data_IF_708783249011
#
_entry.id   IF_708783249011
#
_cell.length_a   1.000
_cell.length_b   1.000
_cell.length_c   1.000
_cell.angle_alpha   90.00
_cell.angle_beta   90.00
_cell.angle_gamma   90.00
#
_symmetry.space_group_name_H-M   'P 1'
#
loop_
_entity.id
_entity.type
_entity.pdbx_description
1 polymer ?
#
# COMPACT_ATOMS: atom_id res chain seq x y z
N UNK A 1 -2.53 20.50 4.47
CA UNK A 1 -2.16 20.11 5.69
C UNK A 1 -3.28 20.51 6.33
N UNK A 2 -4.58 20.55 6.62
CA UNK A 2 -5.62 21.30 7.44
C UNK A 2 -5.48 20.70 9.37
N UNK A 3 -5.23 19.53 9.48
CA UNK A 3 -5.11 18.90 10.48
C UNK A 3 -4.14 19.64 11.32
N UNK A 4 -2.67 19.49 10.82
CA UNK A 4 -1.52 19.73 11.65
C UNK A 4 -1.23 21.16 11.68
N UNK A 5 -2.49 22.14 11.27
CA UNK A 5 -1.61 23.53 10.86
C UNK A 5 -2.50 24.37 11.89
N UNK A 6 -3.98 23.86 11.73
CA UNK A 6 -4.90 24.96 13.04
C UNK A 6 -5.44 24.41 14.04
N UNK A 7 -4.58 23.49 14.54
CA UNK A 7 -4.78 23.16 16.24
C UNK A 7 -6.44 22.78 16.58
N UNK A 8 -7.06 22.30 15.57
CA UNK A 8 -8.26 22.68 15.80
C UNK A 8 -9.31 20.94 15.29
N UNK A 9 -9.55 20.27 16.42
CA UNK A 9 -10.05 18.35 15.57
C UNK A 9 -11.58 18.80 15.06
N UNK A 10 -11.76 19.85 14.60
CA UNK A 10 -13.26 20.03 14.39
C UNK A 10 -12.95 19.54 12.65
N UNK A 11 -13.27 18.41 12.36
CA UNK A 11 -13.23 17.63 11.32
C UNK A 11 -14.21 17.73 10.57
N UNK A 12 -14.97 17.72 11.13
CA UNK A 12 -16.68 17.38 10.70
C UNK A 12 -17.33 18.63 9.54
N UNK A 13 -16.97 19.83 9.65
CA UNK A 13 -16.81 21.25 8.80
C UNK A 13 -16.11 21.15 7.30
N UNK A 14 -15.05 20.10 7.46
CA UNK A 14 -14.06 20.26 6.32
C UNK A 14 -14.60 19.13 5.73
N UNK A 15 -14.88 17.84 5.99
CA UNK A 15 -14.83 16.47 5.17
C UNK A 15 -16.06 17.50 3.84
N UNK A 16 -16.93 17.71 3.74
CA UNK A 16 -17.67 18.40 2.43
C UNK A 16 -16.37 18.65 1.55
N UNK A 17 -15.52 19.21 1.82
CA UNK A 17 -14.57 20.30 0.81
C UNK A 17 -14.14 19.16 0.53
N UNK A 18 -13.34 18.24 1.67
CA UNK A 18 -12.16 17.59 1.07
C UNK A 18 -13.22 15.94 0.28
N UNK A 19 -14.12 15.85 0.37
CA UNK A 19 -15.00 14.84 -0.59
C UNK A 19 -15.10 15.36 -1.92
N UNK A 20 -15.30 16.53 -2.18
CA UNK A 20 -15.59 17.31 -2.97
C UNK A 20 -14.00 17.13 -3.97
N UNK A 21 -13.27 17.80 -3.32
CA UNK A 21 -11.85 18.05 -4.03
C UNK A 21 -11.54 16.55 -4.11
N UNK A 22 -11.55 15.28 -3.55
CA UNK A 22 -11.42 14.10 -4.27
C UNK A 22 -12.07 13.87 -5.24
N UNK A 23 -13.80 13.89 -5.28
CA UNK A 23 -14.35 13.32 -6.13
C UNK A 23 -13.96 14.14 -7.91
N UNK A 24 -12.94 15.18 -7.30
CA UNK A 24 -13.45 16.28 -8.42
C UNK A 24 -12.22 15.99 -9.28
N UNK A 25 -10.72 15.48 -8.54
CA UNK A 25 -9.63 15.23 -8.96
C UNK A 25 -9.52 13.95 -9.99
N UNK A 26 -8.49 14.41 -10.73
CA UNK A 26 -8.35 13.18 -11.58
C UNK A 26 -7.36 11.99 -10.78
N UNK A 27 -7.62 10.64 -10.43
CA UNK A 27 -7.18 9.69 -9.80
C UNK A 27 -6.38 9.13 -10.33
N UNK A 28 -4.73 9.06 -10.24
CA UNK A 28 -4.04 8.20 -10.78
C UNK A 28 -3.76 7.31 -10.96
N UNK A 29 -4.75 5.91 -10.49
CA UNK A 29 -4.65 4.42 -10.62
C UNK A 29 -5.45 4.73 -11.66
N UNK A 30 -7.12 5.23 -11.73
CA UNK A 30 -8.10 4.92 -12.40
C UNK A 30 -8.18 6.02 -14.06
N UNK A 31 -7.01 6.70 -14.01
CA UNK A 31 -6.70 8.25 -14.53
C UNK A 31 -8.08 8.86 -15.17
N UNK A 32 -9.07 8.84 -14.00
CA UNK A 32 -10.24 9.61 -14.08
C UNK A 32 -10.85 10.31 -12.79
N UNK A 33 -12.10 10.81 -12.83
CA UNK A 33 -12.42 11.51 -11.84
C UNK A 33 -13.22 10.71 -11.20
N UNK A 34 -13.35 10.43 -9.61
CA UNK A 34 -14.36 9.21 -9.00
C UNK A 34 -15.51 9.96 -9.66
N UNK A 35 -15.80 11.17 -9.28
CA UNK A 35 -17.37 11.04 -9.97
C UNK A 35 -17.91 11.10 -11.51
N UNK A 36 -17.23 10.72 -12.23
CA UNK A 36 -17.28 10.20 -12.98
C UNK A 36 -17.61 8.93 -13.67
N UNK A 37 -17.34 7.69 -12.72
CA UNK A 37 -17.33 6.62 -12.45
C UNK A 37 -18.90 6.01 -13.14
N UNK A 38 -18.59 5.19 -13.75
CA UNK A 38 -20.05 4.77 -14.44
C UNK A 38 -20.26 3.22 -13.94
N UNK A 39 -21.46 2.73 -13.60
CA UNK A 39 -21.41 1.08 -13.80
C UNK A 39 -20.44 0.29 -14.77
N UNK A 40 -21.33 1.00 -16.37
CA UNK A 40 -20.34 0.54 -17.25
C UNK A 40 -18.81 0.80 -17.62
N UNK A 41 -18.66 1.42 -17.27
CA UNK A 41 -16.86 1.38 -17.06
C UNK A 41 -16.40 1.01 -15.82
N UNK A 42 -16.82 0.85 -14.53
CA UNK A 42 -16.47 0.53 -13.31
C UNK A 42 -15.74 -1.19 -13.80
N UNK A 43 -16.10 -1.86 -14.58
CA UNK A 43 -15.38 -3.19 -14.20
C UNK A 43 -14.03 -3.25 -15.58
N UNK A 44 -14.53 -2.43 -16.45
CA UNK A 44 -12.93 -2.22 -16.70
C UNK A 44 -11.84 -1.64 -15.77
N UNK A 45 -12.75 -0.90 -15.13
CA UNK A 45 -11.30 -0.17 -13.83
C UNK A 45 -11.69 -1.29 -13.01
N UNK A 46 -11.72 -2.21 -12.49
CA UNK A 46 -11.19 -3.08 -11.46
C UNK A 46 -10.49 -4.06 -11.79
N UNK A 47 -10.23 -4.58 -13.79
CA UNK A 47 -9.71 -4.98 -14.28
C UNK A 47 -8.17 -4.45 -14.89
N UNK A 48 -8.18 -2.98 -14.59
CA UNK A 48 -6.83 -2.49 -14.59
C UNK A 48 -6.11 -2.29 -13.88
N UNK A 49 -6.92 -1.80 -12.74
CA UNK A 49 -6.46 -1.71 -11.29
C UNK A 49 -5.85 -3.41 -10.40
N UNK A 50 -6.58 -4.16 -10.99
CA UNK A 50 -6.28 -5.63 -9.99
C UNK A 50 -5.78 -6.26 -11.31
N UNK A 51 -4.87 -6.25 -12.56
CA UNK A 51 -4.23 -6.76 -13.37
C UNK A 51 -3.06 -7.04 -12.91
N UNK A 52 -2.19 -7.41 -11.89
CA UNK A 52 -1.08 -7.64 -11.14
C UNK A 52 -1.13 -9.67 -11.36
N UNK A 53 -0.67 -9.09 -12.63
CA UNK A 53 0.06 -10.77 -12.72
C UNK A 53 0.86 -11.06 -12.39
N UNK A 54 0.85 -12.37 -10.95
CA UNK A 54 1.74 -12.95 -10.39
C UNK A 54 2.89 -13.64 -11.50
N UNK A 55 4.05 -12.79 -11.82
CA UNK A 55 4.68 -13.15 -12.88
C UNK A 55 5.73 -14.35 -11.83
N UNK A 56 5.02 -15.69 -12.03
CA UNK A 56 6.44 -16.44 -11.18
C UNK A 56 7.69 -16.23 -11.74
N UNK A 57 8.14 -15.78 -11.05
CA UNK A 57 9.48 -15.24 -10.97
C UNK A 57 10.24 -16.68 -10.66
N UNK A 58 11.22 -17.47 -11.79
CA UNK A 58 11.89 -18.61 -11.22
C UNK A 58 12.11 -18.55 -9.70
N UNK A 59 12.16 -19.40 -8.87
CA UNK A 59 12.49 -19.50 -8.28
C UNK A 59 14.42 -19.46 -7.78
N UNK A 60 14.62 -18.19 -7.09
CA UNK A 60 15.88 -18.18 -6.59
C UNK A 60 16.53 -19.18 -5.87
N UNK A 61 16.11 -20.23 -5.44
CA UNK A 61 17.13 -20.93 -4.30
C UNK A 61 16.66 -22.30 -5.04
N UNK A 62 17.39 -23.30 -4.76
CA UNK A 62 17.60 -24.49 -4.67
C UNK A 62 17.33 -25.26 -3.38
N UNK A 63 16.74 -26.75 -3.32
CA UNK A 63 17.04 -27.69 -2.35
C UNK A 63 18.27 -28.16 -1.77
N UNK A 64 18.76 -27.52 -1.12
CA UNK A 64 20.08 -27.91 -0.65
C UNK A 64 21.35 -26.39 -0.26
N UNK A 65 20.48 -25.08 -0.70
CA UNK A 65 21.16 -23.85 -0.50
C UNK A 65 21.01 -23.48 0.59
N UNK A 66 22.20 -23.50 1.30
CA UNK A 66 22.50 -22.56 2.47
C UNK A 66 21.58 -21.23 2.32
N UNK A 67 20.61 -20.83 3.15
CA UNK A 67 20.05 -19.46 3.57
C UNK A 67 20.04 -19.14 4.80
N UNK A 68 20.16 -17.79 4.92
CA UNK A 68 19.62 -17.32 6.29
C UNK A 68 18.32 -16.49 6.15
N UNK A 69 18.17 -17.26 7.33
CA UNK A 69 16.79 -16.93 7.25
C UNK A 69 16.82 -15.68 8.86
N UNK A 70 15.85 -14.91 8.55
CA UNK A 70 15.19 -13.64 9.17
C UNK A 70 15.11 -13.99 10.53
N UNK A 71 15.97 -13.93 11.59
CA UNK A 71 15.21 -14.23 12.96
C UNK A 71 14.03 -12.94 13.41
N UNK A 72 13.32 -13.00 14.05
CA UNK A 72 12.30 -12.31 14.57
C UNK A 72 12.89 -11.35 15.84
N UNK A 73 13.07 -10.27 15.29
CA UNK A 73 13.43 -9.45 16.48
C UNK A 73 12.42 -8.76 17.54
N UNK A 74 12.47 -8.43 18.65
CA UNK A 74 11.55 -7.40 19.73
C UNK A 74 12.24 -6.47 19.65
N UNK A 75 11.42 -5.51 19.90
CA UNK A 75 11.44 -3.88 19.93
C UNK A 75 12.57 -3.58 20.77
N UNK A 76 13.22 -4.45 21.54
CA UNK A 76 14.54 -4.19 22.30
C UNK A 76 15.80 -4.92 22.32
N UNK A 77 15.77 -5.36 21.22
CA UNK A 77 17.07 -6.70 21.06
C UNK A 77 17.95 -5.84 20.65
N UNK A 78 19.22 -5.83 21.45
CA UNK A 78 20.47 -5.00 21.57
C UNK A 78 20.63 -5.60 19.49
N UNK A 79 21.41 -4.26 19.42
CA UNK A 79 21.86 -3.74 17.91
C UNK A 79 22.55 -4.73 17.41
N UNK A 80 23.97 -5.57 18.36
CA UNK A 80 24.91 -6.50 18.14
C UNK A 80 24.79 -7.65 18.25
N UNK A 81 23.48 -8.46 18.19
CA UNK A 81 23.15 -9.54 17.93
C UNK A 81 22.78 -9.97 16.25
N UNK A 82 22.74 -10.88 15.75
CA UNK A 82 22.81 -11.47 14.56
C UNK A 82 21.73 -11.33 14.03
N UNK A 83 20.90 -10.89 13.03
CA UNK A 83 19.79 -10.81 12.66
C UNK A 83 18.89 -12.17 11.70
N UNK A 84 19.97 -13.08 11.59
CA UNK A 84 19.35 -14.77 11.24
C UNK A 84 20.17 -15.59 12.36
N UNK A 85 18.80 -16.66 12.12
CA UNK A 85 19.30 -17.55 12.56
C UNK A 85 20.10 -19.10 12.46
N UNK A 86 21.01 -19.83 13.41
CA UNK A 86 21.63 -20.50 13.00
C UNK A 86 21.42 -21.65 12.77
N UNK A 87 20.09 -22.44 12.63
CA UNK A 87 19.71 -23.06 11.62
C UNK A 87 19.87 -23.53 10.22
N UNK A 88 20.17 -24.78 9.96
CA UNK A 88 21.19 -25.23 8.94
C UNK A 88 20.33 -26.47 8.35
#
# INVERSE_FOLDING_TARGET
KMFTLNGSYKWVNALPGLVSDYNARKHRTIDMRPVNVTPAIAERLLAIVYNRVNTEDPAKFKVGDSVRDSKYKTVFEKGYTPNWTTEV
#
